data_IF_227541832239
#
_entry.id   IF_227541832239
#
_cell.length_a   1.000
_cell.length_b   1.000
_cell.length_c   1.000
_cell.angle_alpha   90.00
_cell.angle_beta   90.00
_cell.angle_gamma   90.00
#
_symmetry.space_group_name_H-M   'P 1'
#
loop_
_entity.id
_entity.type
_entity.pdbx_description
1 polymer ?
#
# COMPACT_ATOMS: atom_id res chain seq x y z
N UNK A 1 75.87 32.71 -6.88
CA UNK A 1 74.60 32.72 -7.58
C UNK A 1 74.28 31.56 -8.32
N UNK A 2 74.69 30.78 -8.78
CA UNK A 2 74.11 29.96 -9.67
C UNK A 2 73.86 28.33 -8.65
N UNK A 3 74.95 28.13 -8.00
CA UNK A 3 74.43 27.19 -6.92
C UNK A 3 73.31 27.74 -5.53
N UNK A 4 73.05 29.49 -5.05
CA UNK A 4 72.39 29.72 -4.04
C UNK A 4 70.84 28.89 -4.78
N UNK A 5 70.92 29.96 -6.28
CA UNK A 5 69.56 29.70 -7.01
C UNK A 5 69.26 28.54 -7.21
N UNK A 6 70.28 27.86 -7.47
CA UNK A 6 70.11 25.76 -7.60
C UNK A 6 69.23 25.40 -6.39
N UNK A 7 70.11 25.95 -4.92
CA UNK A 7 68.92 25.56 -3.91
C UNK A 7 67.75 25.52 -3.44
N UNK A 8 68.09 27.63 -3.79
CA UNK A 8 66.32 27.70 -3.84
C UNK A 8 65.26 27.29 -4.63
N UNK A 9 65.27 26.62 -5.38
CA UNK A 9 64.81 26.33 -6.17
C UNK A 9 64.44 25.05 -5.93
N UNK A 10 65.58 23.73 -5.17
CA UNK A 10 65.23 22.65 -4.48
C UNK A 10 64.33 22.93 -3.02
N UNK A 11 64.59 23.94 -2.69
CA UNK A 11 63.86 24.24 -1.33
C UNK A 11 62.11 24.89 -1.54
N UNK A 12 62.18 25.91 -3.11
CA UNK A 12 60.90 26.42 -3.40
C UNK A 12 60.56 24.50 -3.53
N UNK A 13 60.43 23.85 -4.37
CA UNK A 13 60.25 22.39 -4.84
C UNK A 13 60.08 21.26 -3.39
N UNK A 14 60.30 22.02 -2.78
CA UNK A 14 60.27 21.03 -1.38
C UNK A 14 58.99 21.36 -0.82
N UNK A 15 59.47 22.78 -0.20
CA UNK A 15 57.80 23.40 -0.19
C UNK A 15 56.70 23.36 -0.39
N UNK A 16 56.57 23.50 -2.04
CA UNK A 16 55.18 23.30 -2.38
C UNK A 16 55.08 21.72 -2.49
N UNK A 17 55.78 20.89 -2.55
CA UNK A 17 55.58 19.71 -2.31
C UNK A 17 54.71 19.23 -1.11
N UNK A 18 55.34 19.76 0.21
CA UNK A 18 54.86 19.93 1.47
C UNK A 18 53.43 20.52 1.80
N UNK A 19 53.35 21.78 0.70
CA UNK A 19 52.42 22.66 0.59
C UNK A 19 50.96 21.56 -0.12
N UNK A 20 50.99 20.93 -1.11
CA UNK A 20 50.38 19.66 -1.86
C UNK A 20 49.83 18.41 -0.79
N UNK A 21 50.79 17.86 0.04
CA UNK A 21 50.43 17.08 0.94
C UNK A 21 49.50 17.30 1.95
N UNK A 22 49.22 18.50 2.66
CA UNK A 22 48.67 19.42 3.72
C UNK A 22 47.59 19.49 2.95
N UNK A 23 47.54 20.34 2.09
CA UNK A 23 46.01 20.20 0.95
C UNK A 23 45.38 19.05 1.02
N UNK A 24 46.05 18.25 0.76
CA UNK A 24 45.45 16.91 0.21
C UNK A 24 44.85 16.15 1.68
N UNK A 25 45.49 16.39 2.71
CA UNK A 25 45.08 15.71 4.17
C UNK A 25 43.64 16.65 4.54
N UNK A 26 43.69 18.05 4.42
CA UNK A 26 43.02 18.93 4.69
C UNK A 26 41.49 18.82 3.38
N UNK A 27 41.87 18.38 2.40
CA UNK A 27 40.98 17.79 1.78
C UNK A 27 39.90 17.32 2.18
N UNK A 28 40.78 16.27 2.64
CA UNK A 28 40.63 14.29 2.84
C UNK A 28 39.24 14.68 4.23
N UNK A 29 40.44 15.53 5.32
CA UNK A 29 39.47 15.27 6.56
C UNK A 29 38.03 16.50 6.35
N UNK A 30 37.92 17.65 5.79
CA UNK A 30 36.96 18.47 5.18
C UNK A 30 35.89 17.44 4.73
N UNK A 31 35.76 16.78 3.35
CA UNK A 31 35.28 15.53 3.21
C UNK A 31 34.29 14.49 4.57
N UNK A 32 34.82 14.54 5.30
CA UNK A 32 34.40 13.78 6.43
C UNK A 32 33.00 14.82 7.42
N UNK A 33 32.33 14.31 7.94
CA UNK A 33 31.37 14.73 9.09
C UNK A 33 32.39 14.99 10.11
N UNK A 34 32.14 16.21 10.32
CA UNK A 34 32.73 16.80 12.31
C UNK A 34 32.25 16.20 13.06
N UNK A 35 32.46 15.68 13.88
CA UNK A 35 32.06 15.00 15.44
C UNK A 35 30.90 15.86 16.07
N UNK A 36 31.12 17.22 15.69
CA UNK A 36 29.71 17.90 15.84
C UNK A 36 28.15 17.79 15.10
N UNK A 37 28.73 17.71 14.00
CA UNK A 37 27.73 17.06 12.74
C UNK A 37 27.16 15.80 13.28
N UNK A 38 28.10 15.02 13.69
CA UNK A 38 27.83 13.45 13.62
C UNK A 38 26.81 13.12 14.83
N UNK A 39 27.41 13.99 15.82
CA UNK A 39 26.26 14.08 17.31
C UNK A 39 25.28 14.77 16.85
N UNK A 40 24.93 15.91 15.80
CA UNK A 40 23.49 16.27 15.57
C UNK A 40 22.73 14.85 14.67
N UNK A 41 23.31 14.74 13.78
CA UNK A 41 22.43 13.44 12.97
C UNK A 41 22.29 12.40 13.95
N UNK A 42 22.97 12.17 14.96
CA UNK A 42 22.92 11.14 15.76
C UNK A 42 21.46 11.33 16.66
N UNK A 43 21.90 12.43 17.29
CA UNK A 43 20.54 13.02 18.37
C UNK A 43 19.15 13.03 17.46
N UNK A 44 19.19 13.25 16.16
CA UNK A 44 17.99 13.62 15.09
C UNK A 44 17.55 11.91 15.10
N UNK A 45 18.38 11.36 14.30
CA UNK A 45 18.00 9.58 14.08
C UNK A 45 17.62 9.42 15.19
N UNK A 46 17.68 9.57 16.42
CA UNK A 46 17.34 8.91 17.80
C UNK A 46 15.98 9.44 17.91
N UNK A 47 15.76 10.65 17.96
CA UNK A 47 14.62 11.15 17.62
C UNK A 47 13.33 10.50 16.76
N UNK A 48 13.95 10.37 15.72
CA UNK A 48 12.84 9.71 14.25
C UNK A 48 12.82 8.43 14.89
N UNK A 49 13.43 7.38 15.47
CA UNK A 49 13.29 6.27 15.88
C UNK A 49 12.19 6.10 17.05
N UNK A 50 12.53 6.94 18.13
CA UNK A 50 11.58 7.18 19.01
C UNK A 50 9.92 6.92 18.21
N UNK A 51 9.65 8.36 18.09
CA UNK A 51 8.68 8.82 17.22
C UNK A 51 8.33 7.51 16.33
N UNK A 52 8.83 6.91 15.69
CA UNK A 52 8.36 5.60 14.86
C UNK A 52 8.08 4.62 15.57
N UNK A 53 9.14 4.19 16.69
CA UNK A 53 7.96 3.28 17.75
C UNK A 53 6.86 3.83 18.43
N UNK A 54 6.76 5.21 18.62
CA UNK A 54 5.52 5.31 19.24
C UNK A 54 4.26 5.53 18.32
N UNK A 55 4.63 5.63 17.00
CA UNK A 55 3.63 5.29 15.98
C UNK A 55 3.14 3.98 15.89
N UNK A 56 4.21 3.14 15.65
CA UNK A 56 4.10 1.73 15.55
C UNK A 56 3.55 0.69 17.33
N UNK A 57 3.68 1.56 18.23
CA UNK A 57 3.24 0.83 19.69
C UNK A 57 1.59 1.02 19.34
N UNK A 58 1.57 2.21 19.05
CA UNK A 58 -0.53 3.18 18.59
C UNK A 58 -0.81 2.18 17.58
N UNK A 59 -0.16 1.81 16.50
CA UNK A 59 -0.78 0.71 15.47
C UNK A 59 -0.81 -0.85 16.06
N UNK A 60 -0.05 -1.16 16.62
CA UNK A 60 -0.14 -2.45 17.39
C UNK A 60 -0.80 -2.54 18.53
N UNK A 61 -0.95 -1.54 19.42
CA UNK A 61 -2.12 -1.48 20.50
C UNK A 61 -3.53 -1.10 19.68
N UNK A 62 -3.68 -0.55 18.54
CA UNK A 62 -4.64 -0.60 17.44
C UNK A 62 -5.24 -1.87 17.32
N UNK A 63 -5.65 -2.83 18.01
CA UNK A 63 -6.14 -3.99 17.91
C UNK A 63 -6.35 -5.13 16.74
N UNK A 64 -5.81 -5.53 16.23
CA UNK A 64 -5.95 -6.53 15.05
C UNK A 64 -7.04 -7.07 15.03
N UNK A 65 -8.36 -6.19 14.75
CA UNK A 65 -9.54 -6.89 14.98
C UNK A 65 -10.16 -8.02 14.55
N UNK A 66 -9.80 -8.69 13.48
CA UNK A 66 -9.67 -9.60 12.38
C UNK A 66 -8.50 -10.33 12.17
N UNK A 67 -7.96 -11.31 12.75
CA UNK A 67 -6.79 -12.08 12.07
C UNK A 67 -7.26 -12.63 10.12
N UNK A 68 -5.92 -12.12 9.90
CA UNK A 68 -5.93 -11.92 7.93
C UNK A 68 -6.82 -13.49 7.67
N UNK A 69 -6.81 -14.77 8.20
CA UNK A 69 -7.30 -15.76 8.28
C UNK A 69 -9.16 -15.71 8.12
N UNK A 70 -9.28 -15.31 9.22
CA UNK A 70 -10.70 -15.00 9.60
C UNK A 70 -11.16 -14.11 8.59
N UNK A 71 -10.53 -13.02 8.35
CA UNK A 71 -10.87 -12.19 7.39
C UNK A 71 -11.33 -12.86 5.44
N UNK A 72 -9.89 -13.88 5.33
CA UNK A 72 -10.17 -14.30 4.20
C UNK A 72 -11.44 -15.50 3.98
N UNK A 73 -11.44 -16.14 4.74
CA UNK A 73 -12.87 -17.33 5.31
C UNK A 73 -14.09 -16.66 4.94
N UNK A 74 -14.32 -15.31 5.45
CA UNK A 74 -15.32 -14.35 5.31
C UNK A 74 -14.95 -13.74 3.80
N UNK A 75 -14.20 -13.06 3.38
CA UNK A 75 -14.51 -12.55 1.82
C UNK A 75 -14.70 -13.70 1.24
N UNK A 76 -13.99 -15.23 1.07
CA UNK A 76 -14.38 -16.48 0.65
C UNK A 76 -15.77 -16.79 0.40
N UNK A 77 -16.17 -16.71 1.81
CA UNK A 77 -17.74 -16.94 1.87
C UNK A 77 -19.00 -16.31 1.35
N UNK A 78 -18.12 -15.18 1.14
CA UNK A 78 -18.61 -13.99 0.86
C UNK A 78 -18.85 -14.03 -0.57
N UNK A 79 -17.80 -14.10 -1.31
CA UNK A 79 -17.58 -14.18 -2.63
C UNK A 79 -18.99 -15.46 -3.27
N UNK A 80 -18.78 -16.75 -2.34
CA UNK A 80 -19.22 -18.09 -2.84
C UNK A 80 -20.97 -17.35 -2.60
N UNK A 81 -21.77 -17.20 -1.56
CA UNK A 81 -23.00 -16.53 -1.15
C UNK A 81 -23.38 -15.48 -2.44
N UNK A 82 -22.79 -14.81 -3.26
CA UNK A 82 -22.92 -14.01 -4.34
C UNK A 82 -23.56 -14.85 -5.31
N UNK A 83 -22.25 -15.37 -5.46
CA UNK A 83 -22.43 -16.34 -6.86
C UNK A 83 -23.20 -17.51 -6.81
N UNK A 84 -24.03 -17.84 -5.92
CA UNK A 84 -25.10 -18.63 -5.47
C UNK A 84 -26.27 -17.55 -6.00
N UNK A 85 -26.66 -16.34 -5.34
CA UNK A 85 -27.10 -15.86 -5.46
C UNK A 85 -27.55 -15.63 -6.83
N UNK A 86 -26.69 -15.01 -7.62
CA UNK A 86 -26.62 -14.67 -8.85
C UNK A 86 -27.16 -16.19 -9.85
N UNK A 87 -26.70 -17.25 -9.65
CA UNK A 87 -26.94 -18.64 -10.27
C UNK A 87 -28.29 -18.73 -9.89
N UNK A 88 -29.09 -18.45 -8.53
CA UNK A 88 -30.24 -18.97 -8.76
C UNK A 88 -30.84 -17.55 -9.53
N UNK A 89 -30.95 -16.81 -9.06
CA UNK A 89 -31.44 -15.76 -10.36
C UNK A 89 -31.76 -15.61 -11.36
N UNK A 90 -30.48 -16.47 -11.93
CA UNK A 90 -30.07 -16.84 -13.90
C UNK A 90 -31.94 -18.25 -13.78
N UNK A 91 -31.05 -19.23 -13.10
CA UNK A 91 -31.71 -20.14 -13.26
C UNK A 91 -33.18 -20.09 -13.07
N UNK A 92 -34.12 -19.17 -11.83
CA UNK A 92 -35.39 -18.90 -11.75
C UNK A 92 -35.91 -17.99 -12.97
N UNK A 93 -35.41 -17.02 -13.85
CA UNK A 93 -35.49 -16.37 -14.70
C UNK A 93 -35.40 -17.21 -16.15
N UNK A 94 -34.88 -17.79 -16.02
CA UNK A 94 -34.65 -19.14 -17.02
C UNK A 94 -35.73 -19.53 -17.09
N UNK A 95 -36.52 -20.66 -15.96
CA UNK A 95 -37.50 -21.21 -15.91
C UNK A 95 -39.14 -20.32 -15.76
N UNK A 96 -38.71 -19.03 -15.55
CA UNK A 96 -39.66 -18.11 -15.48
C UNK A 96 -40.36 -17.65 -17.00
N UNK A 97 -39.14 -17.05 -18.29
CA UNK A 97 -39.59 -16.92 -18.97
C UNK A 97 -39.81 -17.97 -19.70
N UNK A 98 -39.67 -19.25 -19.47
CA UNK A 98 -40.05 -20.45 -20.52
C UNK A 98 -41.00 -20.85 -19.92
N UNK A 99 -41.88 -20.45 -18.61
CA UNK A 99 -43.77 -20.23 -18.18
C UNK A 99 -44.13 -19.27 -19.08
N UNK A 100 -43.99 -18.28 -19.07
CA UNK A 100 -44.36 -16.34 -19.08
C UNK A 100 -44.84 -16.68 -20.74
N UNK A 101 -43.51 -17.44 -21.51
CA UNK A 101 -42.98 -17.03 -22.96
C UNK A 101 -44.62 -17.29 -23.79
N UNK A 102 -45.24 -18.53 -23.50
CA UNK A 102 -46.08 -18.85 -24.24
C UNK A 102 -47.79 -18.75 -22.99
N UNK A 103 -48.10 -17.67 -22.45
CA UNK A 103 -48.92 -17.68 -21.36
C UNK A 103 -50.21 -16.56 -22.25
N UNK A 104 -51.09 -17.36 -21.80
CA UNK A 104 -52.31 -16.18 -22.15
C UNK A 104 -52.36 -14.73 -20.88
N UNK A 105 -51.66 -15.36 -19.70
CA UNK A 105 -52.13 -14.73 -18.00
C UNK A 105 -51.54 -13.69 -18.77
N UNK A 106 -52.12 -12.51 -18.06
CA UNK A 106 -51.08 -11.60 -17.40
C UNK A 106 -49.83 -12.16 -16.60
N UNK A 107 -48.37 -11.61 -16.65
CA UNK A 107 -47.21 -12.47 -15.93
C UNK A 107 -47.22 -10.89 -14.49
N UNK A 108 -47.61 -9.97 -14.42
CA UNK A 108 -47.91 -9.75 -13.42
C UNK A 108 -48.84 -9.91 -12.48
N UNK A 109 -49.89 -10.39 -12.64
CA UNK A 109 -51.11 -10.71 -11.85
C UNK A 109 -50.59 -12.10 -11.29
N UNK A 110 -49.81 -13.05 -12.29
CA UNK A 110 -49.69 -14.27 -12.16
C UNK A 110 -48.38 -14.53 -11.24
N UNK A 111 -47.30 -13.14 -11.22
CA UNK A 111 -46.28 -13.32 -10.27
C UNK A 111 -46.96 -12.99 -8.72
N UNK A 112 -48.46 -11.84 -8.68
CA UNK A 112 -48.76 -11.73 -7.77
C UNK A 112 -49.53 -12.95 -6.94
N UNK A 113 -50.59 -13.35 -7.80
CA UNK A 113 -51.05 -14.79 -7.80
C UNK A 113 -50.09 -16.11 -7.05
N UNK A 114 -48.71 -15.88 -7.52
CA UNK A 114 -47.84 -16.97 -7.06
C UNK A 114 -47.17 -16.41 -5.83
N UNK A 115 -47.12 -15.11 -5.29
CA UNK A 115 -46.20 -14.38 -4.42
C UNK A 115 -44.93 -14.32 -4.47
N UNK A 116 -44.46 -14.51 -5.01
CA UNK A 116 -43.15 -14.21 -5.99
C UNK A 116 -42.61 -12.63 -5.90
N UNK A 117 -41.76 -12.36 -5.00
CA UNK A 117 -41.18 -11.03 -4.83
C UNK A 117 -39.93 -11.09 -5.36
N UNK A 118 -39.18 -10.24 -6.19
CA UNK A 118 -38.60 -9.57 -6.36
C UNK A 118 -36.96 -8.90 -5.41
N UNK A 119 -36.06 -9.20 -5.49
CA UNK A 119 -35.00 -8.54 -4.87
C UNK A 119 -34.82 -7.15 -4.31
N UNK A 120 -35.43 -6.47 -5.73
CA UNK A 120 -35.87 -4.79 -5.34
C UNK A 120 -37.25 -4.48 -4.43
N UNK A 121 -37.81 -5.83 -4.39
CA UNK A 121 -39.43 -5.73 -3.81
C UNK A 121 -39.45 -5.76 -1.79
N UNK A 122 -38.00 -6.05 -1.60
CA UNK A 122 -37.28 -6.12 -0.49
C UNK A 122 -36.34 -5.50 -0.28
N UNK A 123 -35.57 -4.46 -0.79
CA UNK A 123 -34.94 -3.40 -1.02
C UNK A 123 -33.16 -4.24 -0.89
N UNK A 124 -33.12 -5.24 -1.91
CA UNK A 124 -31.83 -5.43 -1.55
C UNK A 124 -31.37 -5.67 -3.26
N UNK A 125 -30.01 -5.15 -3.38
CA UNK A 125 -29.37 -5.23 -4.97
C UNK A 125 -28.53 -6.06 -4.94
N UNK A 126 -28.39 -7.16 -6.20
CA UNK A 126 -27.19 -8.09 -6.23
C UNK A 126 -26.23 -7.09 -6.60
N UNK A 127 -26.20 -5.87 -7.54
CA UNK A 127 -25.16 -5.40 -7.37
C UNK A 127 -24.18 -4.63 -6.81
N UNK A 128 -25.11 -3.64 -5.90
CA UNK A 128 -24.57 -3.02 -4.77
C UNK A 128 -23.66 -4.11 -3.65
N UNK A 129 -24.20 -5.41 -3.40
CA UNK A 129 -23.51 -6.35 -2.69
C UNK A 129 -22.08 -6.84 -3.27
N UNK A 130 -22.31 -7.00 -4.50
CA UNK A 130 -21.34 -7.28 -5.39
C UNK A 130 -20.12 -6.48 -5.98
N UNK A 131 -20.77 -5.20 -5.77
CA UNK A 131 -19.61 -4.28 -5.42
C UNK A 131 -18.66 -4.20 -4.05
N UNK A 132 -19.34 -4.28 -3.45
CA UNK A 132 -18.15 -4.67 -2.28
C UNK A 132 -17.48 -5.52 -1.89
N UNK A 133 -17.48 -6.33 -3.02
CA UNK A 133 -16.17 -7.71 -2.90
C UNK A 133 -15.59 -7.05 -4.29
N UNK A 134 -15.83 -6.03 -4.89
CA UNK A 134 -14.59 -5.44 -6.09
C UNK A 134 -13.46 -4.62 -5.32
N UNK A 135 -14.60 -3.40 -4.32
CA UNK A 135 -13.79 -3.18 -3.34
C UNK A 135 -13.01 -3.42 -2.50
N UNK A 136 -12.91 -4.65 -2.08
CA UNK A 136 -11.87 -5.69 -1.11
C UNK A 136 -10.91 -6.09 -2.11
N UNK A 137 -11.44 -6.27 -3.27
CA UNK A 137 -9.83 -6.62 -4.63
C UNK A 137 -9.22 -5.78 -4.93
N UNK A 138 -9.86 -4.23 -4.82
CA UNK A 138 -9.03 -3.54 -5.35
C UNK A 138 -7.54 -2.96 -4.14
N UNK A 139 -8.44 -2.98 -3.12
CA UNK A 139 -7.04 -2.63 -1.69
C UNK A 139 -6.57 -3.89 -1.59
N UNK A 140 -6.59 -4.84 -1.71
CA UNK A 140 -5.16 -6.02 -1.89
C UNK A 140 -4.20 -6.00 -3.13
N UNK A 141 -4.82 -5.56 -4.31
CA UNK A 141 -3.36 -4.74 -5.18
C UNK A 141 -2.73 -3.60 -4.96
N UNK A 142 -3.08 -2.51 -4.20
CA UNK A 142 -2.13 -1.60 -3.74
C UNK A 142 -1.32 -1.50 -2.16
N UNK A 143 -1.37 -2.76 -2.01
CA UNK A 143 -0.44 -2.75 -0.85
C UNK A 143 0.52 -3.76 -1.30
#
# INVERSE_FOLDING_TARGET
MKKDNSKLQEELGAQKKALAEVEAEIRALQSSLTLGEIHAKEAKLRSEVLEMEDKLVKLRSGVVLVKPEEKKVVEESYSEKINQWRKRKRIFKELWDAITENSPKDVKEFKEELGLEYDEDVGVSLQSYSDLLNLSKKRKTSQ
#
